data_IF_844123814853
#
_entry.id   IF_844123814853
#
_cell.length_a   1.000
_cell.length_b   1.000
_cell.length_c   1.000
_cell.angle_alpha   90.00
_cell.angle_beta   90.00
_cell.angle_gamma   90.00
#
_symmetry.space_group_name_H-M   'P 1'
#
loop_
_entity.id
_entity.type
_entity.pdbx_description
1 polymer ?
#
# COMPACT_ATOMS: atom_id res chain seq x y z
N UNK A 1 21.22 -9.29 -35.10
CA UNK A 1 19.67 -9.46 -34.47
C UNK A 1 19.56 -8.42 -33.21
N UNK A 2 20.13 -8.30 -32.42
CA UNK A 2 19.94 -7.26 -31.51
C UNK A 2 18.94 -6.13 -31.73
N UNK A 3 19.03 -5.56 -32.47
CA UNK A 3 18.30 -3.90 -32.69
C UNK A 3 17.05 -4.20 -32.71
N UNK A 4 16.55 -4.99 -33.57
CA UNK A 4 14.97 -5.61 -33.80
C UNK A 4 14.58 -6.01 -32.32
N UNK A 5 15.05 -7.14 -32.01
CA UNK A 5 14.41 -8.07 -30.83
C UNK A 5 14.12 -6.37 -29.39
N UNK A 6 15.40 -5.51 -29.54
CA UNK A 6 14.88 -4.66 -28.39
C UNK A 6 14.16 -3.92 -28.62
N UNK A 7 13.83 -3.03 -29.94
CA UNK A 7 12.49 -2.38 -30.42
C UNK A 7 11.84 -3.54 -30.50
N UNK A 8 11.48 -4.79 -30.88
CA UNK A 8 10.12 -5.49 -30.31
C UNK A 8 9.83 -5.61 -29.01
N UNK A 9 10.91 -5.99 -27.66
CA UNK A 9 10.63 -5.86 -26.12
C UNK A 9 10.11 -4.51 -25.54
N UNK A 10 10.66 -3.04 -26.38
CA UNK A 10 10.40 -1.78 -26.39
C UNK A 10 8.72 -2.07 -26.63
N UNK A 11 8.13 -2.20 -27.76
CA UNK A 11 6.76 -1.95 -28.22
C UNK A 11 6.02 -2.91 -27.25
N UNK A 12 6.44 -4.16 -27.17
CA UNK A 12 5.68 -5.15 -25.95
C UNK A 12 5.75 -4.25 -24.71
N UNK A 13 6.81 -4.15 -24.25
CA UNK A 13 6.53 -3.27 -22.91
C UNK A 13 5.39 -2.41 -23.05
N UNK A 14 5.74 -1.39 -23.72
CA UNK A 14 4.32 0.07 -23.85
C UNK A 14 3.00 -0.71 -23.86
N UNK A 15 3.04 -1.42 -24.96
CA UNK A 15 1.57 -1.95 -25.17
C UNK A 15 1.42 -2.66 -23.60
N UNK A 16 2.14 -3.88 -22.51
CA UNK A 16 2.20 -4.10 -21.53
C UNK A 16 1.44 -2.93 -20.46
N UNK A 17 2.03 -2.24 -20.55
CA UNK A 17 1.90 -0.77 -19.79
C UNK A 17 -0.03 -0.54 -19.99
N UNK A 18 0.00 -0.80 -21.15
CA UNK A 18 -1.38 0.02 -21.08
C UNK A 18 -2.62 -1.36 -21.25
N UNK A 19 -2.06 -2.57 -20.51
CA UNK A 19 -3.03 -3.75 -19.82
C UNK A 19 -3.12 -4.77 -21.31
N UNK A 20 -2.06 -4.61 -22.20
CA UNK A 20 -2.21 -5.62 -23.86
C UNK A 20 -1.13 -6.35 -23.65
N UNK A 21 -1.33 -7.43 -22.51
CA UNK A 21 -0.49 -8.63 -21.96
C UNK A 21 0.46 -9.80 -23.74
N UNK A 22 -0.93 -9.37 -25.07
CA UNK A 22 -0.62 -10.29 -25.71
C UNK A 22 0.70 -10.24 -26.27
N UNK A 23 1.27 -8.98 -26.70
CA UNK A 23 2.38 -9.16 -27.75
C UNK A 23 3.89 -9.97 -26.30
N UNK A 24 3.12 -9.28 -25.25
CA UNK A 24 4.40 -9.53 -24.21
C UNK A 24 4.24 -11.61 -23.68
N UNK A 25 3.14 -12.13 -23.62
CA UNK A 25 3.14 -13.33 -23.72
C UNK A 25 3.97 -13.77 -24.73
N UNK A 26 3.51 -13.35 -26.25
CA UNK A 26 4.09 -14.27 -27.05
C UNK A 26 5.89 -13.73 -27.82
N UNK A 27 6.12 -12.77 -26.87
CA UNK A 27 7.41 -12.27 -26.73
C UNK A 27 8.20 -13.17 -25.76
N UNK A 28 7.81 -13.60 -24.46
CA UNK A 28 8.45 -14.23 -23.51
C UNK A 28 8.34 -15.65 -24.16
N UNK A 29 8.20 -16.15 -24.49
CA UNK A 29 8.45 -17.48 -25.13
C UNK A 29 9.61 -17.53 -26.07
N UNK A 30 9.22 -16.63 -27.20
CA UNK A 30 10.52 -16.44 -28.10
C UNK A 30 11.44 -16.31 -27.42
N UNK A 31 11.59 -15.34 -26.12
CA UNK A 31 13.05 -14.90 -25.48
C UNK A 31 13.67 -16.08 -25.17
N UNK A 32 12.80 -17.52 -24.63
CA UNK A 32 13.47 -18.16 -23.55
C UNK A 32 14.61 -19.01 -23.59
N UNK A 33 15.07 -19.08 -25.02
CA UNK A 33 16.39 -19.71 -25.42
C UNK A 33 17.39 -18.89 -25.81
N UNK A 34 17.52 -17.66 -25.81
CA UNK A 34 18.56 -16.89 -25.29
C UNK A 34 19.18 -16.70 -24.00
N UNK A 35 20.41 -16.80 -24.27
CA UNK A 35 21.50 -16.65 -22.87
C UNK A 35 22.28 -14.78 -23.19
N UNK A 36 21.83 -14.14 -24.32
CA UNK A 36 22.36 -13.24 -24.07
C UNK A 36 21.92 -12.23 -23.08
N UNK A 37 22.79 -11.40 -22.51
CA UNK A 37 22.42 -10.65 -21.04
C UNK A 37 21.51 -9.48 -21.46
N UNK A 38 21.49 -8.74 -22.16
CA UNK A 38 20.40 -7.70 -22.71
C UNK A 38 19.17 -8.57 -23.19
N UNK A 39 18.76 -9.66 -23.90
CA UNK A 39 17.75 -10.44 -24.21
C UNK A 39 17.04 -10.93 -22.75
N UNK A 40 18.02 -11.45 -21.94
CA UNK A 40 17.47 -11.48 -20.79
C UNK A 40 17.09 -10.66 -19.85
N UNK A 41 17.82 -9.61 -19.79
CA UNK A 41 17.50 -8.01 -19.25
C UNK A 41 15.93 -7.36 -19.62
N UNK A 42 15.74 -7.49 -20.85
CA UNK A 42 14.13 -7.60 -21.13
C UNK A 42 13.13 -8.58 -20.98
N UNK A 43 13.51 -9.85 -21.09
CA UNK A 43 12.86 -10.85 -21.12
C UNK A 43 12.49 -10.77 -19.30
N UNK A 44 13.45 -10.55 -18.43
CA UNK A 44 13.38 -9.78 -17.07
C UNK A 44 12.07 -9.27 -16.99
N UNK A 45 12.46 -7.90 -17.57
CA UNK A 45 11.19 -6.72 -17.22
C UNK A 45 10.25 -6.65 -18.15
N UNK A 46 9.76 -7.85 -18.98
CA UNK A 46 8.72 -8.10 -19.72
C UNK A 46 7.29 -8.78 -18.73
N UNK A 47 8.47 -9.92 -17.90
CA UNK A 47 7.77 -10.89 -16.86
C UNK A 47 7.79 -9.97 -15.69
N UNK A 48 8.04 -9.01 -15.14
CA UNK A 48 8.05 -8.20 -14.41
C UNK A 48 6.56 -7.39 -14.32
N UNK A 49 6.69 -6.95 -15.44
CA UNK A 49 5.61 -6.01 -16.09
C UNK A 49 4.49 -6.68 -16.16
N UNK A 50 4.38 -7.72 -16.86
CA UNK A 50 2.99 -9.26 -16.89
C UNK A 50 2.67 -9.21 -15.65
N UNK A 51 3.78 -9.71 -14.63
CA UNK A 51 3.60 -10.19 -13.36
C UNK A 51 2.70 -9.18 -12.40
N UNK A 52 2.38 -7.77 -12.53
CA UNK A 52 1.66 -6.87 -12.39
C UNK A 52 0.24 -6.82 -12.94
N UNK A 53 0.26 -7.62 -13.76
CA UNK A 53 -1.46 -7.53 -14.75
C UNK A 53 -1.56 -8.80 -14.53
N UNK A 54 -0.97 -10.19 -14.14
CA UNK A 54 -1.59 -11.03 -14.34
C UNK A 54 -2.89 -11.62 -13.21
N UNK A 55 -3.97 -11.75 -13.68
CA UNK A 55 -5.16 -12.50 -12.63
C UNK A 55 -4.45 -13.89 -11.43
N UNK A 56 -3.59 -14.62 -11.92
CA UNK A 56 -3.39 -15.78 -11.49
C UNK A 56 -1.87 -15.64 -10.79
N UNK A 57 -2.01 -16.06 -9.74
CA UNK A 57 -0.24 -16.40 -8.61
C UNK A 57 0.17 -17.78 -9.70
N UNK A 58 0.39 -17.39 -11.25
CA UNK A 58 1.08 -18.84 -11.88
C UNK A 58 2.54 -18.79 -10.78
N UNK A 59 2.90 -20.30 -10.60
CA UNK A 59 4.61 -20.09 -9.92
C UNK A 59 4.92 -19.77 -11.43
N UNK A 60 4.73 -19.53 -12.04
CA UNK A 60 5.95 -19.69 -13.25
C UNK A 60 6.27 -18.18 -13.63
N UNK A 61 5.95 -17.27 -12.49
CA UNK A 61 6.44 -15.89 -11.92
C UNK A 61 7.16 -15.68 -10.84
N UNK A 62 7.95 -16.82 -10.57
CA UNK A 62 9.08 -17.01 -9.61
C UNK A 62 10.12 -16.56 -10.35
N UNK A 63 10.30 -14.55 -10.29
CA UNK A 63 11.45 -13.91 -11.06
C UNK A 63 12.70 -14.74 -10.20
N UNK A 64 13.48 -14.92 -11.49
CA UNK A 64 14.81 -15.32 -11.42
C UNK A 64 15.52 -14.62 -10.62
N UNK A 65 15.73 -14.98 -9.52
CA UNK A 65 16.26 -14.92 -7.83
C UNK A 65 17.74 -14.37 -8.45
N UNK A 66 18.18 -14.67 -9.33
CA UNK A 66 19.59 -14.74 -9.34
C UNK A 66 20.46 -14.57 -10.47
N UNK A 67 20.03 -14.03 -11.55
CA UNK A 67 20.51 -14.19 -12.55
C UNK A 67 21.05 -12.99 -13.19
N UNK A 68 21.10 -11.68 -12.65
CA UNK A 68 21.69 -10.49 -12.68
C UNK A 68 23.07 -10.02 -11.76
N UNK A 69 22.92 -11.49 -10.30
CA UNK A 69 24.20 -11.48 -9.49
C UNK A 69 25.80 -11.74 -10.15
N UNK A 70 26.09 -12.22 -11.15
CA UNK A 70 26.58 -12.19 -12.31
C UNK A 70 27.30 -10.82 -12.48
N UNK A 71 27.57 -9.66 -11.93
CA UNK A 71 29.18 -9.21 -11.86
C UNK A 71 29.36 -8.32 -13.04
N UNK A 72 28.92 -8.50 -14.54
CA UNK A 72 29.03 -7.69 -15.28
C UNK A 72 28.69 -6.30 -15.08
N UNK A 73 28.84 -5.70 -14.98
CA UNK A 73 28.29 -4.00 -15.22
C UNK A 73 28.26 -3.81 -16.63
N UNK A 74 26.89 -3.79 -16.78
CA UNK A 74 26.26 -3.31 -17.54
C UNK A 74 26.28 -1.57 -18.13
N UNK A 75 26.91 -1.57 -18.81
CA UNK A 75 27.58 0.16 -18.83
C UNK A 75 26.49 0.88 -19.78
N UNK A 76 25.97 2.22 -19.23
CA UNK A 76 25.15 2.65 -20.17
C UNK A 76 23.58 1.98 -20.11
N UNK A 77 22.82 2.05 -21.28
CA UNK A 77 21.59 1.72 -21.41
C UNK A 77 21.09 0.21 -20.30
N UNK A 78 21.91 -0.41 -20.27
CA UNK A 78 21.75 -1.84 -19.70
C UNK A 78 21.46 -1.62 -18.08
N UNK A 79 22.39 -0.79 -17.36
CA UNK A 79 22.39 -0.33 -16.37
C UNK A 79 20.81 0.45 -16.29
N UNK A 80 20.21 1.13 -16.45
CA UNK A 80 18.91 1.43 -16.91
C UNK A 80 17.64 0.45 -16.57
N UNK A 81 17.87 -0.17 -17.57
CA UNK A 81 16.98 -1.23 -17.59
C UNK A 81 17.42 -2.02 -16.56
N UNK A 82 18.18 -2.86 -15.71
CA UNK A 82 18.46 -3.11 -14.63
C UNK A 82 17.85 -2.28 -13.18
N UNK A 83 17.83 -1.14 -13.08
CA UNK A 83 17.16 -0.38 -12.53
C UNK A 83 15.35 -0.68 -12.95
N UNK A 84 15.36 -0.63 -13.89
CA UNK A 84 13.45 -0.76 -13.89
C UNK A 84 13.12 -2.37 -13.31
N UNK A 85 13.92 -3.07 -13.77
CA UNK A 85 13.78 -4.59 -13.60
C UNK A 85 13.36 -4.32 -11.87
N UNK A 86 14.38 -3.72 -11.19
CA UNK A 86 14.53 -3.87 -9.71
C UNK A 86 13.38 -2.70 -9.08
N UNK A 87 12.94 -1.63 -9.86
CA UNK A 87 11.93 -0.98 -9.54
C UNK A 87 10.56 -1.68 -9.59
N UNK A 88 10.03 -2.49 -10.66
CA UNK A 88 8.99 -3.19 -11.09
C UNK A 88 8.81 -4.54 -9.79
N UNK A 89 10.05 -5.08 -9.72
CA UNK A 89 9.84 -6.14 -8.29
C UNK A 89 10.02 -5.21 -6.70
N UNK A 90 10.62 -4.42 -6.92
CA UNK A 90 10.33 -3.53 -5.43
C UNK A 90 8.84 -3.19 -5.55
N UNK A 91 8.02 -2.86 -6.33
CA UNK A 91 6.53 -2.61 -6.84
C UNK A 91 5.57 -3.62 -6.21
N UNK A 92 6.15 -4.92 -7.19
CA UNK A 92 5.29 -5.91 -6.64
C UNK A 92 5.25 -6.14 -5.21
N UNK A 93 6.72 -6.28 -4.84
CA UNK A 93 6.59 -6.63 -3.20
C UNK A 93 5.99 -5.99 -2.25
N UNK A 94 6.02 -4.45 -2.70
CA UNK A 94 5.65 -3.10 -1.77
C UNK A 94 4.08 -3.97 -1.73
N UNK A 95 3.49 -4.07 -3.03
CA UNK A 95 2.03 -4.43 -3.34
C UNK A 95 1.79 -5.36 -2.20
N UNK A 96 2.18 -6.55 -2.28
CA UNK A 96 1.66 -7.68 -0.94
C UNK A 96 2.64 -7.88 -0.14
N UNK A 97 2.82 -6.16 0.60
CA UNK A 97 3.45 -5.91 1.92
C UNK A 97 4.71 -6.96 2.27
N UNK A 98 5.23 -7.24 1.19
CA UNK A 98 6.35 -8.13 1.70
C UNK A 98 7.62 -7.14 1.42
N UNK A 99 8.97 -7.31 2.19
CA UNK A 99 9.89 -6.96 2.15
C UNK A 99 10.67 -8.02 0.71
N UNK A 100 11.64 -7.46 0.12
CA UNK A 100 12.70 -8.34 -0.63
C UNK A 100 13.69 -9.32 -0.39
N UNK A 101 13.89 -9.30 0.95
CA UNK A 101 14.81 -9.98 2.18
C UNK A 101 15.93 -9.33 2.31
N UNK A 102 16.60 -9.31 2.50
CA UNK A 102 18.34 -8.28 3.45
C UNK A 102 19.22 -8.46 1.75
N UNK A 103 18.24 -7.60 0.78
CA UNK A 103 19.54 -7.68 -0.41
C UNK A 103 20.43 -6.03 -0.09
N UNK A 104 21.01 -7.02 0.65
CA UNK A 104 22.19 -5.81 0.66
C UNK A 104 23.26 -4.72 -0.52
N UNK A 105 22.36 -4.99 -1.32
CA UNK A 105 22.84 -3.98 -2.94
C UNK A 105 22.49 -2.66 -2.43
N UNK A 106 23.60 -1.93 -1.87
CA UNK A 106 24.04 -0.31 -1.28
C UNK A 106 23.76 -0.42 -3.25
N UNK A 107 23.14 1.48 -3.28
CA UNK A 107 22.59 1.93 -4.55
C UNK A 107 23.77 2.21 -5.30
N UNK A 108 24.50 1.48 -6.63
CA UNK A 108 25.88 1.85 -7.13
C UNK A 108 25.70 3.35 -7.81
N UNK A 109 24.36 3.73 -7.70
CA UNK A 109 24.62 5.09 -8.97
C UNK A 109 24.31 6.14 -8.00
N UNK A 110 24.93 7.77 -7.81
CA UNK A 110 24.72 8.50 -6.58
C UNK A 110 23.23 9.24 -6.12
N UNK A 111 22.23 8.64 -7.07
CA UNK A 111 20.89 8.96 -6.48
C UNK A 111 19.65 7.32 -6.60
N UNK A 112 19.08 7.98 -5.07
CA UNK A 112 18.00 6.55 -4.69
C UNK A 112 17.45 6.44 -6.12
N UNK A 113 17.14 5.09 -6.28
CA UNK A 113 16.65 4.27 -7.19
C UNK A 113 14.97 3.96 -7.29
N UNK A 114 14.66 4.19 -8.02
CA UNK A 114 12.64 4.01 -7.55
C UNK A 114 12.48 2.87 -6.80
N UNK A 115 13.64 1.26 -7.12
CA UNK A 115 13.73 0.39 -5.99
C UNK A 115 14.02 0.89 -4.77
N UNK A 116 15.07 1.77 -4.28
CA UNK A 116 15.48 2.18 -2.49
C UNK A 116 14.44 2.94 -2.33
N UNK A 117 13.46 3.68 -3.25
CA UNK A 117 12.27 4.66 -2.65
C UNK A 117 11.21 3.74 -1.97
N UNK A 118 10.63 2.85 -2.91
CA UNK A 118 9.59 1.50 -2.25
C UNK A 118 10.41 0.85 -1.56
N UNK A 119 11.60 0.44 -0.92
CA UNK A 119 12.14 -0.36 0.02
C UNK A 119 11.88 0.61 1.49
N UNK A 120 12.25 2.10 1.45
CA UNK A 120 12.70 2.54 2.70
C UNK A 120 11.09 3.18 2.79
N UNK A 121 10.09 3.02 2.14
CA UNK A 121 8.52 3.22 2.14
C UNK A 121 7.93 1.83 2.93
N UNK A 122 8.67 0.48 2.50
CA UNK A 122 8.49 -0.38 3.64
C UNK A 122 8.99 -0.23 5.26
N UNK A 123 10.10 0.18 4.68
CA UNK A 123 10.46 0.71 6.21
C UNK A 123 9.89 1.18 7.27
N UNK A 124 9.08 2.25 6.75
CA UNK A 124 8.33 3.78 7.16
C UNK A 124 9.42 4.56 6.95
N UNK A 125 10.69 4.52 6.77
CA UNK A 125 11.48 5.48 6.04
C UNK A 125 11.02 6.30 4.91
N UNK A 126 10.38 7.63 5.07
CA UNK A 126 10.32 8.56 3.83
C UNK A 126 11.67 8.84 2.86
N UNK A 127 11.47 8.72 1.79
CA UNK A 127 12.45 9.21 0.57
C UNK A 127 12.93 10.45 0.87
N UNK A 128 14.57 11.01 1.35
CA UNK A 128 14.31 12.19 1.48
C UNK A 128 13.74 13.42 -0.06
N UNK A 129 13.44 14.64 0.25
CA UNK A 129 12.98 15.39 -0.57
C UNK A 129 13.94 15.91 -2.15
N UNK A 130 15.16 15.67 -2.23
CA UNK A 130 16.72 15.63 -2.60
C UNK A 130 16.36 14.26 -4.03
N UNK A 131 15.79 12.98 -3.26
CA UNK A 131 15.69 11.79 -3.71
C UNK A 131 14.53 11.77 -4.66
N UNK A 132 13.39 12.20 -3.84
CA UNK A 132 12.03 12.25 -4.73
C UNK A 132 12.17 13.36 -5.82
N UNK A 133 13.14 14.96 -5.92
CA UNK A 133 13.28 15.60 -6.73
C UNK A 133 13.94 14.72 -7.69
N UNK A 134 14.99 14.04 -7.47
CA UNK A 134 15.84 13.35 -8.55
C UNK A 134 15.41 12.33 -9.55
N UNK A 135 14.37 11.68 -8.61
CA UNK A 135 13.55 10.72 -9.36
C UNK A 135 12.43 11.40 -10.36
N UNK A 136 11.92 12.24 -9.99
CA UNK A 136 11.12 12.99 -10.70
C UNK A 136 11.62 13.88 -12.18
N UNK A 137 12.63 14.32 -11.97
CA UNK A 137 13.45 15.07 -12.79
C UNK A 137 14.16 13.34 -13.73
N UNK A 138 14.44 12.88 -13.47
CA UNK A 138 14.82 11.26 -14.16
C UNK A 138 13.51 11.42 -15.11
N UNK A 139 12.52 10.71 -14.33
CA UNK A 139 11.62 10.25 -15.00
C UNK A 139 11.01 11.44 -16.33
N UNK A 140 11.03 13.01 -15.90
CA UNK A 140 11.21 13.89 -16.99
C UNK A 140 11.87 13.67 -18.40
N UNK A 141 13.21 13.77 -17.82
CA UNK A 141 14.58 13.51 -18.89
C UNK A 141 14.31 12.11 -20.00
N UNK A 142 13.94 11.07 -19.22
CA UNK A 142 14.05 9.88 -19.89
C UNK A 142 12.52 9.87 -20.60
N UNK A 143 11.08 10.98 -20.75
CA UNK A 143 9.91 10.95 -21.24
C UNK A 143 9.49 9.77 -20.90
N UNK A 144 9.62 8.89 -19.45
CA UNK A 144 8.71 7.82 -19.01
C UNK A 144 7.52 8.64 -18.00
N UNK A 145 6.51 8.64 -19.03
CA UNK A 145 5.08 8.23 -18.41
C UNK A 145 4.94 7.79 -17.07
N UNK A 146 5.31 6.51 -17.15
CA UNK A 146 4.94 5.35 -15.62
C UNK A 146 5.92 5.77 -14.84
N UNK A 147 7.38 6.50 -15.27
CA UNK A 147 8.27 6.22 -13.83
C UNK A 147 7.26 7.89 -13.52
N UNK A 148 7.26 8.64 -14.18
CA UNK A 148 6.79 9.66 -13.49
C UNK A 148 5.69 9.53 -12.95
N UNK A 149 4.34 8.61 -12.89
CA UNK A 149 3.24 8.05 -11.90
C UNK A 149 4.18 7.48 -10.57
N UNK A 150 4.83 7.01 -10.93
CA UNK A 150 5.38 5.97 -10.05
C UNK A 150 6.25 6.88 -8.97
N UNK A 151 6.65 7.74 -9.26
CA UNK A 151 7.52 8.74 -8.34
C UNK A 151 6.32 9.74 -7.57
N UNK A 152 5.70 9.96 -8.33
CA UNK A 152 4.23 10.83 -7.81
C UNK A 152 3.70 10.21 -6.72
N UNK A 153 3.23 8.51 -6.52
CA UNK A 153 2.98 7.88 -5.85
C UNK A 153 3.83 7.42 -5.03
N UNK A 154 5.39 7.11 -4.92
CA UNK A 154 6.10 7.55 -4.30
C UNK A 154 5.86 8.49 -3.34
N UNK A 155 6.20 9.31 -3.42
CA UNK A 155 6.01 11.22 -3.01
C UNK A 155 5.04 11.27 -2.26
N UNK A 156 3.69 10.65 -2.71
CA UNK A 156 2.65 10.93 -1.87
C UNK A 156 2.48 10.05 -0.71
N UNK A 157 3.05 9.08 -0.89
CA UNK A 157 3.26 7.77 0.28
C UNK A 157 4.41 8.68 1.32
N UNK A 158 5.07 8.81 1.07
CA UNK A 158 6.23 9.80 2.38
C UNK A 158 5.92 11.07 2.72
N UNK A 159 4.67 11.36 1.73
CA UNK A 159 4.17 12.93 2.54
C UNK A 159 3.06 12.16 3.20
N UNK A 160 2.29 11.50 3.38
CA UNK A 160 1.41 10.84 4.15
C UNK A 160 2.15 10.34 5.32
N UNK A 161 3.39 9.77 5.37
CA UNK A 161 4.05 9.20 6.61
C UNK A 161 4.95 10.37 7.70
N UNK A 162 5.02 11.54 6.69
CA UNK A 162 5.54 12.37 7.07
C UNK A 162 4.35 13.61 7.91
N UNK A 163 3.54 13.01 7.53
CA UNK A 163 1.85 14.04 8.35
C UNK A 163 1.98 15.15 7.19
N UNK A 164 2.39 15.42 6.00
CA UNK A 164 2.22 16.88 4.84
C UNK A 164 0.76 16.01 4.31
N UNK A 165 -0.35 16.25 5.11
CA UNK A 165 -1.47 15.43 4.57
C UNK A 165 -2.12 16.48 3.20
N UNK A 166 -1.91 17.53 3.14
CA UNK A 166 -2.74 18.14 1.73
C UNK A 166 -1.50 17.81 0.39
N UNK A 167 -0.39 18.17 1.04
CA UNK A 167 0.89 17.93 -0.04
C UNK A 167 0.41 15.88 -0.46
N UNK A 168 0.27 15.14 0.10
CA UNK A 168 0.02 13.76 0.14
C UNK A 168 -1.65 13.72 -0.89
N UNK A 169 -2.98 14.75 -0.76
CA UNK A 169 -3.48 14.35 -1.17
C UNK A 169 -3.58 14.86 -2.66
N UNK A 170 -2.32 16.23 -3.03
CA UNK A 170 -2.51 17.14 -3.76
C UNK A 170 -1.71 16.23 -5.35
N UNK A 171 -0.71 15.45 -4.57
CA UNK A 171 0.32 14.40 -5.37
C UNK A 171 -0.61 13.19 -5.95
N UNK A 172 -1.18 12.53 -4.99
CA UNK A 172 -2.27 11.49 -5.21
C UNK A 172 -3.03 11.92 -6.52
N UNK A 173 -3.78 12.88 -6.81
CA UNK A 173 -4.71 13.54 -7.55
C UNK A 173 -3.83 13.56 -8.29
N UNK A 174 -2.59 14.50 -8.66
CA UNK A 174 -1.91 14.56 -9.96
C UNK A 174 -1.79 12.85 -10.63
N UNK A 175 -0.92 11.97 -9.73
CA UNK A 175 -0.65 10.68 -10.36
C UNK A 175 -1.35 10.08 -10.73
N UNK A 176 -2.97 9.86 -10.53
CA UNK A 176 -4.19 9.66 -10.45
C UNK A 176 -4.72 10.00 -12.19
N UNK A 177 -4.68 10.88 -12.09
CA UNK A 177 -4.98 12.14 -13.47
C UNK A 177 -4.04 11.52 -14.31
N UNK A 178 -2.42 11.55 -14.41
CA UNK A 178 -1.00 11.52 -15.02
C UNK A 178 -1.77 9.85 -15.57
N UNK A 179 -2.14 8.71 -15.00
CA UNK A 179 -2.05 7.75 -15.29
C UNK A 179 -2.96 7.26 -16.11
N UNK A 180 -4.30 7.82 -15.87
CA UNK A 180 -5.46 8.24 -16.53
C UNK A 180 -5.47 8.58 -18.09
N UNK A 181 -4.52 9.72 -17.58
CA UNK A 181 -4.28 10.95 -19.40
C UNK A 181 -3.23 9.60 -20.44
N UNK A 182 -2.64 8.73 -19.82
CA UNK A 182 -1.27 8.00 -20.40
C UNK A 182 -2.42 6.62 -20.78
N UNK A 183 -3.16 6.32 -20.36
CA UNK A 183 -3.82 4.78 -20.43
C UNK A 183 -2.90 4.15 -19.88
N UNK A 184 -2.09 3.93 -18.47
CA UNK A 184 -0.94 3.32 -18.27
C UNK A 184 -2.05 2.28 -17.10
N UNK A 185 -2.67 1.45 -17.15
CA UNK A 185 -3.29 0.40 -16.31
C UNK A 185 -2.68 0.01 -15.15
N UNK A 186 -1.57 -0.70 -14.91
CA UNK A 186 -1.00 -0.83 -13.80
C UNK A 186 -0.93 0.26 -13.16
N UNK A 187 0.01 1.29 -13.17
CA UNK A 187 -0.46 2.76 -12.88
C UNK A 187 -1.64 3.23 -12.63
N UNK A 188 -2.58 2.96 -12.87
CA UNK A 188 -3.74 3.52 -12.52
C UNK A 188 -4.15 2.70 -11.26
N UNK A 189 -3.80 1.75 -11.01
CA UNK A 189 -4.19 1.00 -10.02
C UNK A 189 -3.52 1.46 -8.65
N UNK A 190 -1.97 1.83 -8.87
CA UNK A 190 -0.97 1.64 -8.24
C UNK A 190 -1.70 3.57 -7.56
N UNK A 191 -2.02 4.09 -8.14
CA UNK A 191 -1.83 6.39 -8.26
C UNK A 191 -3.85 6.13 -7.30
N UNK A 192 -4.83 5.40 -7.99
CA UNK A 192 -5.82 4.94 -7.44
C UNK A 192 -5.75 4.72 -6.02
N UNK A 193 -5.09 3.42 -5.95
CA UNK A 193 -4.92 3.17 -4.13
C UNK A 193 -4.14 3.73 -3.59
N UNK A 194 -3.06 4.49 -4.10
CA UNK A 194 -2.49 5.84 -2.68
C UNK A 194 -3.52 6.92 -2.61
N UNK A 195 -4.61 7.25 -4.16
CA UNK A 195 -5.24 8.18 -3.46
C UNK A 195 -6.15 7.86 -2.10
N UNK A 196 -6.43 6.57 -2.78
CA UNK A 196 -7.95 5.95 -1.99
C UNK A 196 -7.24 6.00 -0.13
N UNK A 197 -6.08 5.61 -0.07
CA UNK A 197 -5.03 5.49 1.57
C UNK A 197 -4.88 7.17 1.61
N UNK A 198 -4.44 8.22 0.58
CA UNK A 198 -4.21 9.38 0.89
C UNK A 198 -5.94 10.11 1.68
N UNK A 199 -6.88 9.63 1.05
CA UNK A 199 -8.51 9.78 1.35
C UNK A 199 -8.74 9.28 2.66
N UNK A 200 -8.00 7.97 2.92
CA UNK A 200 -8.72 7.69 4.09
C UNK A 200 -7.84 8.52 5.19
N UNK A 201 -7.11 8.60 5.35
CA UNK A 201 -5.75 9.10 6.14
C UNK A 201 -6.55 10.51 6.76
N UNK A 202 -6.69 11.27 5.76
CA UNK A 202 -7.25 12.46 5.20
C UNK A 202 -8.89 12.99 5.89
N UNK A 203 -9.43 11.52 6.14
CA UNK A 203 -10.67 11.37 6.27
C UNK A 203 -11.65 11.55 6.23
N UNK A 204 -11.72 11.11 4.77
CA UNK A 204 -12.76 11.22 3.56
C UNK A 204 -13.12 8.98 3.10
N UNK A 205 -12.96 8.16 4.25
CA UNK A 205 -13.40 7.08 4.27
C UNK A 205 -14.24 6.28 2.87
N UNK A 206 -15.80 7.53 2.55
CA UNK A 206 -16.70 7.12 1.85
C UNK A 206 -15.68 7.33 0.06
N UNK A 207 -15.34 8.27 0.17
CA UNK A 207 -14.44 8.36 -1.19
C UNK A 207 -13.15 7.30 -1.22
N UNK A 208 -12.24 7.13 0.12
CA UNK A 208 -11.56 5.90 -0.08
C UNK A 208 -12.17 4.28 -0.48
N UNK A 209 -13.02 4.15 -0.31
CA UNK A 209 -14.37 3.04 -0.11
C UNK A 209 -14.83 3.13 -1.85
N UNK A 210 -15.40 4.30 -2.11
CA UNK A 210 -15.90 4.45 -3.72
C UNK A 210 -14.34 3.98 -4.82
N UNK A 211 -13.22 4.42 -4.10
CA UNK A 211 -11.95 4.25 -5.29
C UNK A 211 -11.75 2.54 -5.09
N UNK A 212 -11.31 2.13 -3.69
CA UNK A 212 -10.94 0.35 -3.67
C UNK A 212 -12.17 -0.16 -4.09
N UNK A 213 -13.42 0.22 -3.79
CA UNK A 213 -14.65 -1.03 -4.42
C UNK A 213 -14.54 -0.73 -5.91
N UNK A 214 -14.41 0.62 -6.64
CA UNK A 214 -14.34 0.56 -7.95
C UNK A 214 -12.96 -0.72 -8.45
N UNK A 215 -11.48 -0.35 -7.78
CA UNK A 215 -10.66 -1.02 -8.29
C UNK A 215 -10.94 -2.64 -7.62
N UNK A 216 -11.40 -3.39 -6.66
CA UNK A 216 -11.73 -4.46 -6.71
C UNK A 216 -12.50 -5.14 -7.45
N UNK A 217 -13.31 -4.43 -8.44
CA UNK A 217 -14.10 -5.45 -9.65
C UNK A 217 -12.76 -5.49 -11.19
N UNK A 218 -11.76 -4.61 -10.92
CA UNK A 218 -10.84 -4.70 -12.59
C UNK A 218 -9.30 -4.89 -11.82
N UNK A 219 -9.18 -4.80 -10.24
CA UNK A 219 -7.55 -5.37 -10.38
C UNK A 219 -7.54 -6.85 -10.24
N UNK A 220 -6.23 -7.09 -10.88
CA UNK A 220 -5.83 -8.54 -10.70
C UNK A 220 -5.27 -9.10 -9.56
N UNK A 221 -5.12 -10.13 -8.95
CA UNK A 221 -4.89 -10.86 -7.73
C UNK A 221 -3.40 -10.05 -6.84
N UNK A 222 -2.38 -9.61 -7.64
CA UNK A 222 -1.22 -8.91 -6.93
C UNK A 222 -2.05 -7.97 -6.30
N UNK A 223 -2.97 -7.47 -6.50
CA UNK A 223 -2.98 -6.03 -5.89
C UNK A 223 -4.44 -6.06 -4.46
N UNK A 224 -4.86 -7.06 -4.80
CA UNK A 224 -6.51 -7.86 -3.95
C UNK A 224 -5.74 -7.54 -2.31
N UNK A 225 -4.80 -7.42 -1.83
CA UNK A 225 -4.58 -7.56 -0.43
C UNK A 225 -4.46 -6.07 0.07
N UNK A 226 -3.53 -5.12 -1.18
CA UNK A 226 -3.83 -4.08 -0.75
C UNK A 226 -4.96 -2.85 -0.95
N UNK A 227 -5.93 -3.24 -1.76
CA UNK A 227 -7.31 -3.18 -1.94
C UNK A 227 -8.38 -3.36 -0.94
N UNK A 228 -8.20 -4.98 -0.36
CA UNK A 228 -9.08 -5.39 0.79
C UNK A 228 -8.41 -4.52 1.93
N UNK A 229 -7.23 -4.51 2.18
CA UNK A 229 -6.40 -3.70 3.30
C UNK A 229 -6.97 -2.24 3.23
N UNK A 230 -7.13 -1.83 1.94
CA UNK A 230 -7.66 -0.34 2.14
C UNK A 230 -9.38 -0.46 3.03
N UNK A 231 -9.64 -1.43 1.72
CA UNK A 231 -11.44 -1.16 2.35
C UNK A 231 -11.73 -1.84 3.61
N UNK A 232 -10.79 -2.69 4.63
CA UNK A 232 -11.12 -2.96 5.99
C UNK A 232 -11.13 -1.78 6.63
N UNK A 233 -9.46 -0.98 6.49
CA UNK A 233 -9.41 0.04 7.31
C UNK A 233 -10.44 1.29 7.33
N UNK A 234 -10.88 1.56 5.80
CA UNK A 234 -11.98 2.17 5.44
C UNK A 234 -13.54 1.77 5.89
N UNK A 235 -13.68 1.33 6.90
CA UNK A 235 -14.78 0.39 7.83
C UNK A 235 -15.62 -0.82 6.61
N UNK A 236 -15.27 -1.19 5.30
CA UNK A 236 -15.61 -2.08 4.60
C UNK A 236 -15.74 -3.60 4.92
N UNK A 237 -16.47 -4.22 5.73
CA UNK A 237 -15.86 -5.55 5.97
C UNK A 237 -16.65 -6.58 5.57
N UNK A 238 -17.82 -6.13 4.65
CA UNK A 238 -18.94 -7.28 4.16
C UNK A 238 -18.29 -7.76 2.68
N UNK A 239 -18.92 -8.82 2.62
CA UNK A 239 -18.89 -9.36 0.92
C UNK A 239 -16.90 -10.00 0.94
N UNK A 240 -16.86 -11.32 0.39
CA UNK A 240 -16.35 -12.03 -0.05
C UNK A 240 -15.72 -13.05 0.57
N UNK A 241 -15.37 -14.26 0.77
CA UNK A 241 -14.58 -15.22 1.21
C UNK A 241 -14.30 -15.34 2.69
N UNK A 242 -14.45 -16.75 3.51
CA UNK A 242 -13.64 -16.79 4.42
C UNK A 242 -12.01 -17.24 4.41
N UNK A 243 -11.47 -16.21 3.58
CA UNK A 243 -10.28 -16.32 3.79
C UNK A 243 -9.36 -16.14 4.39
N UNK A 244 -8.09 -17.08 5.28
CA UNK A 244 -7.63 -16.97 6.38
C UNK A 244 -7.14 -15.75 6.18
N UNK A 245 -6.60 -15.03 5.23
CA UNK A 245 -5.34 -14.16 4.54
C UNK A 245 -6.22 -13.02 4.23
N UNK A 246 -7.94 -12.46 4.41
CA UNK A 246 -8.76 -11.61 4.21
C UNK A 246 -8.45 -10.32 5.24
N UNK A 247 -7.90 -8.93 5.19
CA UNK A 247 -7.98 -8.46 6.49
C UNK A 247 -9.21 -7.72 6.96
N UNK A 248 -10.27 -7.83 6.18
CA UNK A 248 -11.59 -7.48 6.33
C UNK A 248 -12.34 -8.75 7.18
N UNK A 249 -11.93 -9.76 6.76
CA UNK A 249 -12.19 -10.61 8.01
C UNK A 249 -11.82 -10.70 9.01
N UNK A 250 -10.38 -10.26 9.01
CA UNK A 250 -9.77 -10.37 10.17
C UNK A 250 -10.53 -9.17 11.28
N UNK A 251 -10.66 -8.14 10.48
CA UNK A 251 -10.91 -6.73 11.27
C UNK A 251 -12.57 -7.14 11.74
N UNK A 252 -13.21 -7.83 10.71
CA UNK A 252 -14.76 -7.94 11.47
C UNK A 252 -14.97 -8.94 12.96
N UNK A 253 -13.87 -10.03 12.85
CA UNK A 253 -13.70 -11.11 13.89
C UNK A 253 -13.05 -10.47 15.10
N UNK A 254 -11.75 -9.50 15.03
CA UNK A 254 -11.73 -8.58 16.15
C UNK A 254 -12.68 -7.95 16.84
N UNK A 255 -13.56 -7.11 16.40
CA UNK A 255 -13.99 -6.47 16.52
C UNK A 255 -15.27 -6.97 17.12
N UNK A 256 -15.83 -8.04 16.73
CA UNK A 256 -16.54 -9.44 17.27
C UNK A 256 -15.98 -9.98 18.69
N UNK A 257 -14.77 -9.99 18.53
CA UNK A 257 -13.67 -10.61 19.78
C UNK A 257 -14.02 -9.16 20.77
N UNK A 258 -13.74 -8.21 20.31
CA UNK A 258 -13.70 -7.06 21.19
C UNK A 258 -14.59 -6.80 21.78
N UNK A 259 -16.16 -6.42 20.89
CA UNK A 259 -17.37 -6.80 21.80
C UNK A 259 -18.00 -7.71 22.53
N UNK A 260 -17.53 -8.97 22.86
CA UNK A 260 -17.79 -10.14 23.27
C UNK A 260 -17.07 -10.52 24.75
N UNK A 261 -16.02 -9.71 24.47
CA UNK A 261 -14.57 -9.47 25.62
C UNK A 261 -13.76 -10.68 25.94
N UNK A 262 -13.82 -11.32 24.41
CA UNK A 262 -13.14 -12.39 24.33
C UNK A 262 -11.69 -12.12 24.34
N UNK A 263 -10.97 -11.96 25.23
CA UNK A 263 -9.18 -11.45 25.72
C UNK A 263 -8.49 -12.38 24.54
N UNK A 264 -8.46 -13.73 24.84
CA UNK A 264 -7.66 -14.46 24.23
C UNK A 264 -7.90 -14.73 22.18
N UNK A 265 -9.12 -14.28 22.13
CA UNK A 265 -9.24 -14.64 20.78
C UNK A 265 -8.52 -13.07 20.35
N UNK A 266 -9.06 -11.87 20.89
CA UNK A 266 -9.09 -10.31 20.75
C UNK A 266 -7.34 -10.49 20.23
N UNK A 267 -6.24 -11.28 21.39
CA UNK A 267 -5.08 -11.12 20.85
C UNK A 267 -4.29 -11.79 20.09
N UNK A 268 -5.11 -12.84 19.78
CA UNK A 268 -4.94 -13.97 18.67
C UNK A 268 -5.25 -13.02 17.04
N UNK A 269 -6.06 -12.40 17.20
CA UNK A 269 -6.37 -11.93 15.64
C UNK A 269 -5.80 -10.43 15.26
N UNK A 270 -5.58 -9.74 16.71
CA UNK A 270 -4.57 -8.78 16.28
C UNK A 270 -3.38 -8.64 16.16
N UNK A 271 -2.49 -10.32 16.80
CA UNK A 271 -1.81 -10.64 15.91
C UNK A 271 -1.22 -10.78 14.77
N UNK A 272 -2.57 -11.58 14.25
CA UNK A 272 -2.95 -11.72 12.58
C UNK A 272 -2.93 -10.36 12.02
N UNK A 273 -3.53 -9.76 12.41
CA UNK A 273 -4.34 -8.10 11.72
C UNK A 273 -2.41 -7.75 11.66
N UNK A 274 -1.56 -7.55 12.25
CA UNK A 274 -0.45 -7.19 12.48
C UNK A 274 0.66 -7.97 11.16
N UNK A 275 0.22 -9.35 11.31
CA UNK A 275 0.97 -10.22 10.20
C UNK A 275 0.34 -9.90 8.90
N UNK A 276 -0.97 -10.02 8.55
CA UNK A 276 -1.56 -9.14 7.33
C UNK A 276 -0.86 -7.99 6.98
N UNK A 277 -0.64 -7.34 7.79
CA UNK A 277 0.12 -5.83 7.17
C UNK A 277 1.81 -6.22 6.76
N UNK A 278 2.02 -7.58 7.07
CA UNK A 278 3.40 -7.76 6.49
C UNK A 278 4.60 -6.89 6.93
N UNK A 279 5.83 -6.46 6.02
CA UNK A 279 6.86 -5.38 6.51
C UNK A 279 6.70 -4.31 5.83
N UNK A 280 5.31 -3.37 5.66
CA UNK A 280 4.97 -2.36 5.35
C UNK A 280 4.39 -1.27 6.70
N UNK A 281 5.43 -1.12 6.79
CA UNK A 281 5.16 -0.07 8.55
C UNK A 281 4.00 0.82 8.69
N UNK A 282 3.39 1.73 7.99
CA UNK A 282 2.51 2.21 7.60
C UNK A 282 1.19 1.13 7.57
N UNK A 283 1.04 0.09 6.71
CA UNK A 283 0.34 -0.76 7.28
C UNK A 283 0.16 -1.67 8.70
N UNK A 284 1.18 -1.80 9.54
CA UNK A 284 1.38 -1.81 11.08
C UNK A 284 0.80 -0.79 11.94
N UNK A 285 1.38 0.55 11.93
CA UNK A 285 0.71 1.58 12.13
C UNK A 285 -0.53 1.72 12.17
N UNK A 286 -1.54 1.29 11.22
CA UNK A 286 -2.77 1.14 10.64
C UNK A 286 -3.40 0.07 11.58
N UNK A 287 -2.87 -1.31 11.81
CA UNK A 287 -2.95 -2.33 12.60
C UNK A 287 -3.38 -2.00 14.11
N UNK A 288 -2.08 -1.12 14.57
CA UNK A 288 -1.75 -0.81 15.94
C UNK A 288 -2.75 -0.06 16.40
N UNK A 289 -2.91 1.13 15.39
CA UNK A 289 -3.75 2.53 15.65
C UNK A 289 -5.22 1.73 16.53
N UNK A 290 -5.54 0.42 15.14
CA UNK A 290 -7.05 -0.29 15.75
C UNK A 290 -6.82 -0.67 16.71
N UNK A 291 -5.57 -1.65 17.09
CA UNK A 291 -5.48 -2.50 18.25
C UNK A 291 -5.80 -1.38 19.61
N UNK A 292 -5.05 -0.53 19.36
CA UNK A 292 -5.12 0.46 20.28
C UNK A 292 -6.49 0.92 20.97
N UNK A 293 -7.15 1.41 19.63
CA UNK A 293 -9.00 2.14 19.80
C UNK A 293 -9.35 0.97 20.57
N UNK A 294 -9.64 -0.14 20.18
CA UNK A 294 -10.19 -0.98 20.65
C UNK A 294 -9.65 -1.75 22.61
N UNK A 295 -8.83 -1.38 22.74
CA UNK A 295 -8.61 -1.94 23.94
C UNK A 295 -7.66 -0.47 24.88
N UNK A 296 -8.86 -0.59 25.65
CA UNK A 296 -8.22 0.35 26.79
C UNK A 296 -7.26 0.09 27.41
N UNK A 297 -6.81 -1.01 27.39
CA UNK A 297 -5.78 -1.20 28.37
C UNK A 297 -4.07 -1.62 28.09
N UNK A 298 -4.31 -1.21 26.67
CA UNK A 298 -2.90 -0.69 26.20
C UNK A 298 -2.64 0.41 25.60
N UNK A 299 -1.52 0.80 26.63
CA UNK A 299 -0.57 2.12 26.65
C UNK A 299 0.13 2.54 25.32
N UNK A 300 -0.54 3.32 24.49
CA UNK A 300 0.31 3.67 23.43
C UNK A 300 1.76 4.32 24.13
N UNK A 301 2.68 3.82 23.28
CA UNK A 301 3.97 4.25 23.54
C UNK A 301 4.05 5.54 22.52
N UNK A 302 3.77 5.79 21.59
CA UNK A 302 3.53 6.57 20.33
C UNK A 302 2.47 7.66 20.57
N UNK A 303 3.00 8.86 20.61
CA UNK A 303 1.57 10.20 21.05
C UNK A 303 1.20 10.37 19.33
N UNK A 304 1.99 9.95 18.89
CA UNK A 304 1.45 10.04 16.95
C UNK A 304 0.55 9.38 16.36
N UNK A 305 0.32 7.98 17.03
CA UNK A 305 -0.47 7.07 17.21
C UNK A 305 -1.83 7.46 16.66
N UNK A 306 -1.87 8.06 17.50
CA UNK A 306 -3.77 9.19 17.96
C UNK A 306 -4.45 9.54 15.97
N UNK A 307 -3.89 10.50 15.39
CA UNK A 307 -3.46 10.49 14.39
C UNK A 307 -3.96 9.68 13.10
N UNK A 308 -3.91 8.34 13.04
CA UNK A 308 -4.10 7.00 11.84
C UNK A 308 -5.70 6.96 11.82
N UNK A 309 -6.19 6.97 13.29
CA UNK A 309 -7.71 6.56 13.62
C UNK A 309 -8.31 8.16 13.42
N UNK A 310 -8.16 9.01 13.30
CA UNK A 310 -8.66 10.36 13.80
C UNK A 310 -10.06 10.77 12.72
N UNK A 311 -10.28 9.97 11.34
CA UNK A 311 -11.59 10.39 11.15
C UNK A 311 -12.40 9.07 10.24
N UNK A 312 -12.01 7.99 10.53
CA UNK A 312 -13.75 6.68 9.57
C UNK A 312 -13.82 5.48 10.27
N UNK A 313 -12.66 5.13 11.26
CA UNK A 313 -13.46 3.89 11.56
C UNK A 313 -14.43 4.04 12.82
N UNK A 314 -14.75 5.33 12.91
CA UNK A 314 -15.62 6.02 13.81
C UNK A 314 -17.32 5.78 12.69
N UNK A 315 -16.54 6.12 11.66
CA UNK A 315 -17.79 6.48 10.65
C UNK A 315 -18.64 5.31 10.41
N UNK A 316 -18.02 3.62 10.30
CA UNK A 316 -18.97 3.05 10.57
C UNK A 316 -19.44 2.19 12.04
N UNK A 317 -18.91 2.80 12.52
CA UNK A 317 -19.14 2.99 13.88
C UNK A 317 -19.48 4.12 14.87
N UNK A 318 -20.40 4.47 13.86
CA UNK A 318 -21.68 6.15 14.39
C UNK A 318 -20.51 7.10 15.07
N UNK A 319 -19.21 7.49 15.01
CA UNK A 319 -18.34 8.56 15.49
C UNK A 319 -17.55 9.46 15.08
N UNK A 320 -17.28 10.89 15.01
CA UNK A 320 -16.60 11.16 14.21
C UNK A 320 -15.66 11.92 15.59
N UNK A 321 -14.21 11.32 15.65
CA UNK A 321 -13.46 11.43 16.50
C UNK A 321 -13.40 10.84 17.73
N UNK A 322 -11.99 10.19 18.05
CA UNK A 322 -12.19 9.42 19.60
C UNK A 322 -10.88 10.82 19.77
N UNK A 323 -11.31 11.54 21.28
CA UNK A 323 -9.97 11.83 22.05
C UNK A 323 -9.90 11.20 23.58
N UNK A 324 -9.00 10.65 23.87
CA UNK A 324 -9.11 9.94 25.19
C UNK A 324 -8.09 11.11 26.02
N UNK A 325 -9.12 12.03 27.07
CA UNK A 325 -8.74 13.09 27.74
C UNK A 325 -8.69 11.79 29.17
N UNK A 326 -7.60 11.95 30.04
CA UNK A 326 -7.11 12.10 31.22
C UNK A 326 -7.64 13.38 31.90
N UNK A 327 -8.95 13.20 32.93
CA UNK A 327 -9.45 14.10 33.66
C UNK A 327 -8.33 13.92 35.27
N UNK A 328 -8.30 14.94 35.61
CA UNK A 328 -7.87 15.16 37.27
C UNK A 328 -8.22 14.26 37.86
N UNK A 329 -9.55 13.52 38.18
CA UNK A 329 -9.93 12.64 38.98
C UNK A 329 -9.89 11.22 38.43
N UNK A 330 -8.92 10.70 37.70
CA UNK A 330 -8.69 9.67 37.34
C UNK A 330 -9.67 8.46 36.68
N UNK A 331 -10.59 9.76 35.98
CA UNK A 331 -11.39 8.76 34.97
C UNK A 331 -10.69 8.86 33.56
N UNK A 332 -10.71 7.82 32.79
CA UNK A 332 -10.39 7.61 31.34
C UNK A 332 -11.71 7.68 30.37
N UNK A 333 -11.59 8.80 29.83
CA UNK A 333 -13.25 9.14 29.03
C UNK A 333 -12.82 9.55 27.53
N UNK A 334 -13.43 8.98 27.07
CA UNK A 334 -13.76 9.03 25.40
C UNK A 334 -14.48 10.07 25.19
N UNK A 335 -13.74 11.24 24.49
CA UNK A 335 -14.54 12.45 24.26
C UNK A 335 -14.79 12.47 22.70
N UNK A 336 -16.12 12.39 21.97
CA UNK A 336 -16.67 12.45 20.58
C UNK A 336 -17.09 13.55 20.29
N UNK A 337 -16.58 14.39 19.47
CA UNK A 337 -16.56 15.39 18.98
C UNK A 337 -17.98 15.72 17.59
N UNK A 338 -18.91 16.06 17.85
CA UNK A 338 -19.51 16.62 16.82
C UNK A 338 -19.42 17.92 16.49
N UNK A 339 -20.16 18.24 15.21
CA UNK A 339 -19.99 19.74 14.78
C UNK A 339 -20.21 20.89 15.63
N UNK A 340 -19.73 22.21 15.25
CA UNK A 340 -19.82 23.06 16.10
C UNK A 340 -21.45 23.42 16.10
N UNK A 341 -22.08 23.57 17.36
CA UNK A 341 -24.08 24.18 17.67
C UNK A 341 -24.60 22.67 17.99
N UNK A 342 -24.21 21.28 18.00
CA UNK A 342 -25.14 20.42 18.14
C UNK A 342 -24.62 19.71 19.50
N UNK A 343 -25.30 19.32 20.62
CA UNK A 343 -25.23 18.94 22.15
C UNK A 343 -24.33 17.28 21.96
N UNK A 344 -23.62 17.46 22.69
CA UNK A 344 -22.75 16.42 22.58
C UNK A 344 -22.90 14.72 23.44
N UNK A 345 -23.22 13.84 22.56
CA UNK A 345 -23.81 12.40 22.54
C UNK A 345 -22.91 11.46 22.80
N UNK A 346 -23.14 10.92 24.18
CA UNK A 346 -22.15 9.76 24.50
C UNK A 346 -22.66 8.58 23.29
N UNK A 347 -21.93 8.32 22.52
CA UNK A 347 -22.27 7.00 21.56
C UNK A 347 -20.85 6.41 21.61
N UNK A 348 -20.91 5.48 22.38
CA UNK A 348 -20.20 3.89 22.26
C UNK A 348 -21.83 2.97 22.63
N UNK A 349 -22.34 2.27 21.54
CA UNK A 349 -23.19 1.61 21.66
C UNK A 349 -22.61 1.01 22.89
N UNK A 350 -23.57 0.65 24.28
CA UNK A 350 -23.14 0.04 25.32
C UNK A 350 -22.54 -1.42 25.01
N UNK A 351 -21.19 -1.76 25.48
CA UNK A 351 -20.98 -2.85 24.68
C UNK A 351 -19.55 -3.10 23.72
N UNK A 352 -19.13 -2.33 22.71
CA UNK A 352 -18.36 -2.26 22.20
C UNK A 352 -17.21 -1.73 22.89
N UNK A 353 -16.01 -2.61 22.91
CA UNK A 353 -14.58 -2.72 23.59
C UNK A 353 -14.78 -3.07 24.93
N UNK A 354 -12.96 -3.62 25.39
CA UNK A 354 -12.87 -3.91 27.04
C UNK A 354 -13.28 -2.76 27.66
N UNK A 355 -14.56 -3.22 28.49
CA UNK A 355 -14.43 -2.43 29.66
C UNK A 355 -13.00 -2.63 31.10
N UNK A 356 -13.00 -2.00 31.32
CA UNK A 356 -11.87 -1.67 32.62
C UNK A 356 -12.69 -2.77 33.61
N UNK A 357 -12.23 -3.59 34.28
CA UNK A 357 -12.85 -4.24 35.44
C UNK A 357 -13.08 -3.22 36.72
N UNK A 358 -14.84 -3.73 36.81
CA UNK A 358 -15.65 -2.41 38.10
C UNK A 358 -16.09 -1.16 37.28
N UNK A 359 -16.22 -1.36 35.85
CA UNK A 359 -17.39 -0.14 34.63
C UNK A 359 -18.62 -0.86 35.32
N UNK A 360 -19.72 -0.92 36.00
CA UNK A 360 -21.08 -0.95 35.20
C UNK A 360 -21.62 -0.42 34.54
N UNK A 361 -22.21 -0.86 33.43
CA UNK A 361 -23.26 -0.01 32.26
C UNK A 361 -24.38 0.19 33.06
N UNK A 362 -24.07 1.82 33.12
CA UNK A 362 -25.37 2.60 33.82
C UNK A 362 -26.53 2.75 32.37
N UNK A 363 -27.31 1.92 32.78
CA UNK A 363 -28.22 1.15 32.13
C UNK A 363 -29.36 3.56 31.90
N UNK A 364 -29.45 4.07 31.43
CA UNK A 364 -30.21 4.80 31.28
C UNK A 364 -31.79 4.51 30.17
#
# INVERSE_FOLDING_TARGET
MLPSAIAEATAAFDRALRGDLGPTLALLDALDASSDPVTVAWKQKLHAAASLLAADEDPLFEAPRDTLAAGETLDGPGALLCDEIQGLKALRAFIAFRGLGNSDSAPRHGFGTASDAWHRLLRGEGPPEAVMDGLIAEAVRAKSSARLVEATAVASLAALSEGKLDRAVMLARRGSRMARTEELCAHAYLANLVLARARRITGFPSQALRIAGALSAVVPSPWQHWVRWEQAMAGHLDGLGAEAEDPRACVRDLLAAAKSGDRVRFEALGQSLVELAGDWVDAQRDAHALLFSLDPARQSQDPTMGRALHAPMAVHLRSFGASITSAEDGSAGVRVYAAPGQVTCRILESGVGFLPPGFEPVAL
#
